data_IF_687080118624
#
_entry.id   IF_687080118624
#
_cell.length_a   1.000
_cell.length_b   1.000
_cell.length_c   1.000
_cell.angle_alpha   90.00
_cell.angle_beta   90.00
_cell.angle_gamma   90.00
#
_symmetry.space_group_name_H-M   'P 1'
#
loop_
_entity.id
_entity.type
_entity.pdbx_description
1 polymer ?
#
# COMPACT_ATOMS: atom_id res chain seq x y z
N UNK A 1 43.33 10.89 -31.94
CA UNK A 1 44.10 12.34 -31.35
C UNK A 1 42.82 11.99 -30.26
N UNK A 2 42.78 11.94 -29.59
CA UNK A 2 42.10 11.79 -28.23
C UNK A 2 42.13 13.04 -27.95
N UNK A 3 40.87 13.86 -27.91
CA UNK A 3 40.49 15.21 -27.31
C UNK A 3 40.09 15.04 -26.26
N UNK A 4 40.39 15.76 -24.77
CA UNK A 4 40.06 15.85 -24.10
C UNK A 4 38.81 16.13 -23.41
N UNK A 5 38.44 14.79 -22.88
CA UNK A 5 36.69 14.90 -23.00
C UNK A 5 36.53 15.83 -21.30
N UNK A 6 35.76 16.84 -21.94
CA UNK A 6 35.36 18.38 -21.45
C UNK A 6 34.53 17.74 -19.77
N UNK A 7 35.22 17.75 -18.74
CA UNK A 7 34.50 16.98 -17.50
C UNK A 7 33.10 17.60 -17.15
N UNK A 8 32.74 18.79 -17.61
CA UNK A 8 30.96 19.09 -17.83
C UNK A 8 30.20 18.23 -18.20
N UNK A 9 30.51 17.78 -19.13
CA UNK A 9 29.49 16.83 -19.96
C UNK A 9 29.56 15.25 -19.19
N UNK A 10 30.30 14.80 -18.55
CA UNK A 10 29.91 13.81 -17.49
C UNK A 10 29.06 13.45 -16.66
N UNK A 11 28.89 14.58 -16.00
CA UNK A 11 27.76 15.41 -14.83
C UNK A 11 26.40 15.08 -15.69
N UNK A 12 26.14 15.39 -16.52
CA UNK A 12 24.39 15.28 -17.07
C UNK A 12 24.18 14.18 -17.77
N UNK A 13 25.09 13.29 -18.41
CA UNK A 13 25.18 12.15 -18.52
C UNK A 13 24.97 10.85 -17.47
N UNK A 14 25.34 10.84 -16.18
CA UNK A 14 24.99 9.96 -15.06
C UNK A 14 23.65 10.04 -14.30
N UNK A 15 23.04 11.51 -14.65
CA UNK A 15 21.96 12.09 -14.00
C UNK A 15 20.89 10.60 -14.81
N UNK A 16 20.69 10.57 -16.01
CA UNK A 16 19.65 9.37 -16.70
C UNK A 16 20.03 8.22 -16.65
N UNK A 17 21.26 7.48 -15.85
CA UNK A 17 21.40 5.98 -15.51
C UNK A 17 20.85 6.02 -13.68
N UNK A 18 20.11 6.91 -13.10
CA UNK A 18 19.44 6.25 -12.27
C UNK A 18 18.57 5.54 -12.83
N UNK A 19 18.51 3.99 -12.93
CA UNK A 19 17.08 3.21 -13.13
C UNK A 19 16.02 3.55 -11.70
N UNK A 20 14.91 3.90 -12.67
CA UNK A 20 13.44 3.92 -11.81
C UNK A 20 13.70 3.06 -10.28
N UNK A 21 14.45 3.31 -9.43
CA UNK A 21 13.98 2.16 -8.21
C UNK A 21 12.90 3.17 -7.39
N UNK A 22 12.08 3.39 -8.46
CA UNK A 22 10.61 4.16 -7.73
C UNK A 22 9.84 2.67 -7.53
N UNK A 23 10.32 1.90 -6.31
CA UNK A 23 10.05 0.85 -5.51
C UNK A 23 8.31 0.95 -6.00
N UNK A 24 7.44 -0.15 -6.11
CA UNK A 24 6.25 -0.25 -6.51
C UNK A 24 5.94 -0.12 -5.33
N UNK A 25 4.90 1.18 -4.97
CA UNK A 25 4.84 1.50 -3.71
C UNK A 25 3.76 0.59 -3.37
N UNK A 26 3.56 -0.38 -2.24
CA UNK A 26 2.92 -1.19 -1.62
C UNK A 26 1.35 -0.43 -1.43
N UNK A 27 0.14 -0.72 -1.87
CA UNK A 27 -0.81 -0.28 -2.04
C UNK A 27 -1.66 -1.10 -0.75
N UNK A 28 -2.93 -0.58 -0.58
CA UNK A 28 -3.37 -1.03 0.72
C UNK A 28 -4.18 -2.33 0.52
N UNK A 29 -4.35 -2.60 -0.82
CA UNK A 29 -5.31 -3.78 -1.89
C UNK A 29 -3.99 -4.49 -1.71
N UNK A 30 -2.53 -4.55 -1.43
CA UNK A 30 -2.13 -5.47 -1.55
C UNK A 30 -1.95 -6.60 0.10
N UNK A 31 -1.54 -5.32 0.62
CA UNK A 31 -1.62 -6.16 2.53
C UNK A 31 -3.26 -6.22 2.69
N UNK A 32 -3.86 -5.96 2.50
CA UNK A 32 -5.26 -6.09 3.44
C UNK A 32 -6.48 -6.62 2.85
N UNK A 33 -7.48 -7.98 3.78
CA UNK A 33 -8.11 -8.78 3.08
C UNK A 33 -9.20 -8.16 3.66
N UNK A 34 -10.29 -8.46 2.63
CA UNK A 34 -11.98 -8.29 3.31
C UNK A 34 -11.83 -8.90 4.39
N UNK A 35 -12.61 -8.20 5.54
CA UNK A 35 -13.43 -8.80 6.70
C UNK A 35 -14.52 -9.59 6.54
N UNK A 36 -14.75 -10.15 7.56
CA UNK A 36 -15.64 -11.41 7.10
C UNK A 36 -17.16 -10.51 7.29
N UNK A 37 -18.10 -11.11 6.40
CA UNK A 37 -19.17 -10.82 6.80
C UNK A 37 -19.54 -11.15 7.76
N UNK A 38 -20.19 -10.59 9.15
CA UNK A 38 -20.41 -11.12 10.36
C UNK A 38 -22.32 -11.25 10.21
N UNK A 39 -23.07 -11.87 10.81
CA UNK A 39 -24.57 -11.96 11.33
C UNK A 39 -24.77 -11.02 12.05
N UNK A 40 -26.04 -10.76 12.23
CA UNK A 40 -26.45 -9.12 13.75
C UNK A 40 -25.94 -9.85 15.05
N UNK A 41 -26.46 -11.33 14.90
CA UNK A 41 -26.62 -11.99 16.34
C UNK A 41 -25.12 -12.05 16.61
N UNK A 42 -23.75 -12.09 15.85
CA UNK A 42 -22.55 -12.07 15.96
C UNK A 42 -22.12 -11.00 16.09
N UNK A 43 -22.44 -9.94 15.21
CA UNK A 43 -22.16 -8.72 15.49
C UNK A 43 -22.73 -8.51 17.03
N UNK A 44 -23.62 -8.18 17.28
CA UNK A 44 -23.70 -8.43 18.72
C UNK A 44 -23.13 -8.91 20.06
N UNK A 45 -22.63 -10.25 19.53
CA UNK A 45 -21.88 -10.84 20.41
C UNK A 45 -20.37 -10.09 20.42
N UNK A 46 -19.66 -9.63 19.11
CA UNK A 46 -18.38 -9.34 19.01
C UNK A 46 -18.75 -7.88 19.77
N UNK A 47 -19.52 -7.07 19.50
CA UNK A 47 -19.72 -6.01 20.45
C UNK A 47 -19.66 -5.71 21.65
N UNK A 48 -20.67 -6.82 22.60
CA UNK A 48 -20.47 -6.97 23.58
C UNK A 48 -19.16 -7.87 24.38
N UNK A 49 -18.40 -8.38 23.40
CA UNK A 49 -17.50 -9.48 24.26
C UNK A 49 -16.40 -9.50 23.65
N UNK A 50 -16.01 -8.50 22.79
CA UNK A 50 -14.68 -8.35 21.94
C UNK A 50 -14.60 -6.88 20.80
N UNK A 51 -15.04 -6.16 21.52
CA UNK A 51 -15.51 -4.82 21.37
C UNK A 51 -14.22 -4.31 19.87
N UNK A 52 -13.08 -4.52 20.14
CA UNK A 52 -11.56 -4.29 19.86
C UNK A 52 -11.35 -4.69 18.08
N UNK A 53 -12.35 -6.42 18.22
CA UNK A 53 -12.23 -7.12 16.84
C UNK A 53 -13.33 -6.82 16.08
N UNK A 54 -14.73 -5.95 16.66
CA UNK A 54 -15.90 -5.35 15.98
C UNK A 54 -15.33 -4.26 15.75
N UNK A 55 -14.54 -3.30 16.10
CA UNK A 55 -14.41 -2.12 15.51
C UNK A 55 -13.48 -1.97 14.29
N UNK A 56 -12.27 -3.03 14.33
CA UNK A 56 -11.70 -3.19 13.18
C UNK A 56 -12.05 -3.86 12.10
N UNK A 57 -13.80 -4.57 12.31
CA UNK A 57 -13.97 -5.53 11.06
C UNK A 57 -14.64 -4.26 10.87
N UNK A 58 -14.97 -3.17 11.73
CA UNK A 58 -16.06 -2.06 10.84
C UNK A 58 -15.35 -0.96 10.07
N UNK A 59 -13.72 -0.78 10.83
CA UNK A 59 -13.29 0.22 10.26
C UNK A 59 -12.36 -0.23 8.53
N UNK A 60 -11.85 -1.55 8.99
CA UNK A 60 -11.29 -2.14 8.17
C UNK A 60 -12.38 -2.43 6.56
N UNK A 61 -13.53 -2.89 7.12
CA UNK A 61 -15.03 -2.56 5.73
C UNK A 61 -15.19 -1.46 5.09
N UNK A 62 -15.21 -0.20 5.79
CA UNK A 62 -14.69 0.99 5.54
C UNK A 62 -13.76 1.24 4.54
N UNK A 63 -12.61 1.05 4.66
CA UNK A 63 -11.09 1.17 3.84
C UNK A 63 -11.30 0.32 2.98
N UNK A 64 -11.58 -0.81 3.09
CA UNK A 64 -11.95 -2.08 1.83
C UNK A 64 -12.78 -1.18 0.80
N UNK A 65 -14.02 -0.62 0.85
CA UNK A 65 -14.79 0.06 0.46
C UNK A 65 -14.28 1.20 0.09
N UNK A 66 -13.01 2.05 0.25
CA UNK A 66 -12.48 3.03 0.10
C UNK A 66 -11.02 2.86 -1.17
N UNK A 67 -10.30 1.87 -0.97
CA UNK A 67 -8.77 1.32 -1.37
C UNK A 67 -8.94 -0.05 -2.16
N UNK A 68 -10.14 -0.68 -1.71
CA UNK A 68 -10.10 -2.03 -2.25
C UNK A 68 -9.13 -3.05 -1.29
N UNK A 69 -9.76 -4.14 -1.36
CA UNK A 69 -8.87 -5.42 -0.51
C UNK A 69 -9.02 -6.49 -1.67
N UNK A 70 -8.31 -7.23 -0.96
CA UNK A 70 -8.22 -8.94 -1.83
C UNK A 70 -9.06 -9.31 -1.29
N UNK A 71 -9.95 -10.44 -1.95
CA UNK A 71 -10.65 -10.99 -1.65
C UNK A 71 -10.93 -12.55 -1.30
#
# INVERSE_FOLDING_TARGET
MQGPLNMKHAVILTMLLLPACAGQGVSFADIQRKPPVVSEATASYLVTNARPLAEWIAETAKKCARFGCVD
#
